data_IF_170277056390
#
_entry.id   IF_170277056390
#
_cell.length_a   1.000
_cell.length_b   1.000
_cell.length_c   1.000
_cell.angle_alpha   90.00
_cell.angle_beta   90.00
_cell.angle_gamma   90.00
#
_symmetry.space_group_name_H-M   'P 1'
#
loop_
_entity.id
_entity.type
_entity.pdbx_description
1 polymer ?
#
# COMPACT_ATOMS: atom_id res chain seq x y z
N UNK A 1 -0.63 -10.19 17.36
CA UNK A 1 -0.83 -8.95 18.21
C UNK A 1 -0.02 -7.77 17.15
N UNK A 2 -0.99 -6.82 16.71
CA UNK A 2 -1.18 -5.74 15.78
C UNK A 2 -0.09 -4.78 16.84
N UNK A 3 1.28 -4.49 17.00
CA UNK A 3 1.97 -3.71 17.53
C UNK A 3 1.76 -2.09 16.15
N UNK A 4 1.43 -1.54 17.01
CA UNK A 4 0.99 0.28 16.86
C UNK A 4 1.53 1.09 15.84
N UNK A 5 1.57 0.54 14.43
CA UNK A 5 1.72 1.67 13.04
C UNK A 5 0.65 2.63 13.27
N UNK A 6 1.00 3.58 13.50
CA UNK A 6 0.20 5.10 13.13
C UNK A 6 -0.51 5.39 12.26
N UNK A 7 0.23 5.05 11.14
CA UNK A 7 0.37 5.48 9.73
C UNK A 7 0.83 4.34 8.55
N UNK A 8 0.83 3.77 7.73
CA UNK A 8 1.33 3.20 6.46
C UNK A 8 1.40 3.58 5.25
N UNK A 9 2.43 3.45 4.41
CA UNK A 9 2.62 4.51 3.41
C UNK A 9 3.53 3.52 2.41
N UNK A 10 3.47 4.05 1.23
CA UNK A 10 4.29 3.62 0.01
C UNK A 10 4.59 4.99 -0.87
N UNK A 11 6.07 4.84 -0.90
CA UNK A 11 6.57 5.91 -2.29
C UNK A 11 7.08 5.44 -3.51
N UNK A 12 6.75 5.35 -4.49
CA UNK A 12 7.05 5.44 -5.59
C UNK A 12 8.42 5.57 -6.24
N UNK A 13 9.40 4.99 -6.36
CA UNK A 13 10.60 5.29 -7.19
C UNK A 13 10.33 5.35 -8.59
N UNK A 14 9.26 3.82 -8.97
CA UNK A 14 9.48 4.20 -10.47
C UNK A 14 7.86 3.41 -10.34
N UNK A 15 7.47 3.95 -11.77
CA UNK A 15 6.00 3.46 -12.39
C UNK A 15 5.84 3.52 -13.46
N UNK A 16 6.20 2.50 -14.58
CA UNK A 16 6.37 2.23 -15.80
C UNK A 16 4.69 1.78 -16.11
N UNK A 17 4.47 2.24 -17.19
CA UNK A 17 3.10 2.12 -17.70
C UNK A 17 2.67 0.60 -17.74
N UNK A 18 1.21 0.54 -17.59
CA UNK A 18 0.82 -1.08 -17.29
C UNK A 18 1.66 -1.67 -15.87
N UNK A 19 2.27 -0.86 -15.14
CA UNK A 19 2.57 -1.52 -13.80
C UNK A 19 1.36 -1.68 -12.84
N UNK A 20 0.23 -1.57 -12.74
CA UNK A 20 -0.65 -2.35 -12.08
C UNK A 20 -0.99 -1.10 -10.94
N UNK A 21 -1.99 -1.33 -10.64
CA UNK A 21 -2.23 -0.33 -9.38
C UNK A 21 -2.69 -0.49 -8.51
N UNK A 22 -2.52 0.25 -7.22
CA UNK A 22 -2.88 -0.83 -5.90
C UNK A 22 -4.39 -0.05 -5.49
N UNK A 23 -5.18 -1.48 -5.09
CA UNK A 23 -6.40 -1.66 -4.66
C UNK A 23 -6.56 -1.74 -3.08
N UNK A 24 -7.49 -0.70 -2.58
CA UNK A 24 -7.81 -1.14 -1.22
C UNK A 24 -9.35 -1.21 -0.90
N UNK A 25 -9.56 -2.38 0.02
CA UNK A 25 -10.60 -2.65 -0.19
C UNK A 25 -11.15 -1.80 0.60
N UNK A 26 -12.62 -1.67 0.59
CA UNK A 26 -14.16 -1.33 1.52
C UNK A 26 -13.76 -1.44 2.98
N UNK A 27 -13.60 -0.72 3.94
CA UNK A 27 -13.48 -1.76 4.94
C UNK A 27 -14.84 -1.98 5.41
N UNK A 28 -15.59 -1.92 4.81
CA UNK A 28 -17.19 -2.03 5.19
C UNK A 28 -17.50 -2.98 5.13
N UNK A 29 -16.84 -4.08 3.99
CA UNK A 29 -17.09 -5.21 3.26
C UNK A 29 -16.85 -6.32 3.98
N UNK A 30 -16.49 -6.32 5.46
CA UNK A 30 -15.70 -6.91 6.48
C UNK A 30 -16.68 -7.27 7.16
N UNK A 31 -17.62 -6.36 7.18
CA UNK A 31 -19.00 -6.60 7.71
C UNK A 31 -20.38 -6.85 7.33
N UNK A 32 -20.13 -6.99 5.92
CA UNK A 32 -21.31 -7.49 4.93
C UNK A 32 -21.30 -8.35 4.36
N UNK A 33 -21.37 -9.07 5.19
CA UNK A 33 -21.62 -10.98 5.16
C UNK A 33 -22.33 -11.17 3.75
N UNK A 34 -22.96 -10.60 2.85
CA UNK A 34 -23.97 -10.96 1.72
C UNK A 34 -23.22 -10.30 0.34
N UNK A 35 -22.80 -11.11 -0.27
CA UNK A 35 -21.95 -11.19 -1.38
C UNK A 35 -22.48 -11.05 -2.12
N UNK A 36 -23.73 -10.67 -2.49
CA UNK A 36 -24.70 -10.16 -3.31
C UNK A 36 -25.54 -9.02 -3.42
N UNK A 37 -24.92 -8.17 -3.05
CA UNK A 37 -25.58 -6.38 -2.87
C UNK A 37 -25.44 -5.91 -3.95
N UNK A 38 -26.11 -5.56 -4.68
CA UNK A 38 -25.72 -4.34 -5.71
C UNK A 38 -25.24 -2.87 -4.69
N UNK A 39 -25.23 -2.94 -3.54
CA UNK A 39 -24.58 -2.12 -2.71
C UNK A 39 -23.14 -2.17 -2.50
N UNK A 40 -22.75 -3.44 -3.08
CA UNK A 40 -21.43 -3.87 -2.58
C UNK A 40 -20.56 -3.21 -2.51
N UNK A 41 -19.69 -2.46 -1.49
CA UNK A 41 -19.09 -0.82 -2.32
C UNK A 41 -17.53 -1.70 -3.12
N UNK A 42 -17.63 -1.22 -4.33
CA UNK A 42 -16.19 -1.53 -5.16
C UNK A 42 -15.31 -0.90 -4.34
N UNK A 43 -13.84 -1.75 -4.25
CA UNK A 43 -13.08 -1.31 -4.11
C UNK A 43 -12.03 0.13 -4.52
N UNK A 44 -11.59 0.69 -3.76
CA UNK A 44 -10.62 2.10 -4.61
C UNK A 44 -9.30 1.56 -5.32
N UNK A 45 -9.15 1.84 -6.26
CA UNK A 45 -8.28 1.52 -7.70
C UNK A 45 -7.45 3.34 -7.53
N UNK A 46 -5.79 3.10 -7.23
CA UNK A 46 -5.07 4.08 -7.68
C UNK A 46 -3.85 3.14 -8.59
N UNK A 47 -3.58 4.47 -9.68
CA UNK A 47 -2.46 4.08 -10.49
C UNK A 47 -1.69 4.90 -10.17
N UNK A 48 -0.24 4.73 -9.30
CA UNK A 48 0.63 5.36 -8.80
C UNK A 48 1.34 6.00 -9.85
N UNK A 49 1.81 7.00 -9.87
CA UNK A 49 2.99 8.27 -10.04
C UNK A 49 4.61 7.60 -9.79
N UNK A 50 5.38 8.39 -10.20
CA UNK A 50 7.34 8.09 -9.72
C UNK A 50 6.78 9.38 -9.05
N UNK A 51 7.20 9.10 -7.96
CA UNK A 51 7.48 10.53 -6.61
C UNK A 51 6.18 10.67 -5.81
N UNK A 52 5.26 9.87 -6.06
CA UNK A 52 3.94 9.79 -5.36
C UNK A 52 4.25 9.22 -4.29
N UNK A 53 3.90 9.89 -3.09
CA UNK A 53 3.61 9.15 -1.68
C UNK A 53 1.97 9.16 -1.57
N UNK A 54 1.84 7.76 -0.93
CA UNK A 54 0.92 7.06 -0.40
C UNK A 54 0.71 6.87 0.61
N UNK A 55 -0.43 7.83 1.62
CA UNK A 55 -0.24 7.41 3.09
C UNK A 55 -1.70 6.89 3.79
N UNK A 56 -2.06 5.57 4.31
CA UNK A 56 -2.99 5.14 4.50
C UNK A 56 -3.13 4.22 6.04
N UNK A 57 -4.41 4.46 6.33
CA UNK A 57 -4.48 3.72 7.90
C UNK A 57 -3.60 1.99 7.65
N UNK A 58 -3.09 1.79 8.81
CA UNK A 58 -2.61 0.22 9.05
C UNK A 58 -3.19 -0.92 8.70
N UNK A 59 -4.59 -0.94 8.84
CA UNK A 59 -5.58 -1.23 8.99
C UNK A 59 -6.07 -1.76 8.06
N UNK A 60 -6.17 -0.63 6.89
CA UNK A 60 -7.22 -0.89 5.99
C UNK A 60 -6.06 -1.88 4.66
N UNK A 61 -6.90 -3.13 4.09
CA UNK A 61 -6.68 -3.92 3.65
C UNK A 61 -6.26 -3.41 2.23
N UNK A 62 -5.27 -3.60 1.49
CA UNK A 62 -4.78 -3.75 0.09
C UNK A 62 -3.96 -5.05 -0.50
N UNK A 63 -4.39 -4.52 -1.77
CA UNK A 63 -3.49 -5.57 -2.94
C UNK A 63 -2.64 -4.97 -3.78
N UNK A 64 -1.55 -5.18 -4.45
CA UNK A 64 -0.60 -4.47 -5.73
C UNK A 64 -1.53 -5.34 -7.22
N UNK A 65 -1.94 -4.78 -7.93
CA UNK A 65 -2.11 -5.04 -9.15
C UNK A 65 -1.12 -5.85 -9.79
N UNK A 66 -1.33 -6.79 -10.91
CA UNK A 66 -0.19 -7.20 -11.78
C UNK A 66 0.52 -6.32 -12.43
N UNK A 67 1.45 -6.59 -12.56
CA UNK A 67 2.95 -5.58 -13.50
C UNK A 67 2.59 -6.18 -14.58
N UNK A 68 2.71 -7.79 -14.65
CA UNK A 68 3.23 -8.45 -16.39
C UNK A 68 3.05 -7.14 -17.56
N UNK A 69 2.33 -6.42 -18.13
CA UNK A 69 2.03 -5.54 -19.06
C UNK A 69 3.18 -4.43 -18.85
N UNK A 70 4.13 -4.39 -18.25
CA UNK A 70 4.90 -3.19 -17.72
C UNK A 70 6.23 -3.71 -18.47
N UNK A 71 6.94 -2.74 -19.42
CA UNK A 71 8.20 -2.82 -19.69
C UNK A 71 9.22 -2.93 -18.57
N UNK A 72 9.31 -2.54 -17.24
CA UNK A 72 10.25 -2.29 -16.39
C UNK A 72 9.61 -2.42 -15.54
N UNK A 73 10.25 -2.93 -14.49
CA UNK A 73 9.54 -3.56 -12.80
C UNK A 73 9.56 -1.87 -12.53
N UNK A 74 8.36 -1.85 -11.68
CA UNK A 74 7.72 -0.80 -10.38
C UNK A 74 8.59 -0.84 -9.56
N UNK A 75 9.16 0.59 -8.81
CA UNK A 75 10.03 0.02 -8.12
C UNK A 75 9.57 1.07 -6.89
N UNK A 76 9.01 0.37 -5.66
CA UNK A 76 9.03 1.57 -4.48
C UNK A 76 9.36 0.83 -2.99
N UNK A 77 9.19 2.10 -2.29
CA UNK A 77 9.63 2.39 -0.80
C UNK A 77 8.50 1.70 -0.18
N UNK A 78 8.05 0.25 0.76
CA UNK A 78 6.86 0.52 1.70
C UNK A 78 7.73 0.43 3.18
N UNK A 79 6.70 1.71 3.91
CA UNK A 79 7.09 1.42 5.09
C UNK A 79 5.71 1.86 6.15
N UNK A 80 5.99 1.56 7.58
CA UNK A 80 4.91 1.89 9.07
C UNK A 80 5.82 2.86 9.63
N UNK A 81 4.81 3.89 10.17
CA UNK A 81 5.43 4.75 11.04
C UNK A 81 4.61 4.30 12.54
N UNK A 82 5.75 4.33 13.23
CA UNK A 82 4.95 3.78 14.74
C UNK A 82 5.23 5.14 15.78
N UNK A 83 4.13 5.25 16.60
CA UNK A 83 4.07 6.32 17.84
C UNK A 83 5.12 6.05 18.30
N UNK A 84 6.35 7.12 18.75
CA UNK A 84 6.82 6.63 19.84
C UNK A 84 6.29 7.36 20.67
N UNK A 85 5.96 6.77 22.04
CA UNK A 85 5.68 7.98 22.92
C UNK A 85 7.31 8.56 23.90
N UNK A 86 8.14 9.06 23.27
CA UNK A 86 9.54 9.39 23.88
C UNK A 86 10.21 10.55 23.00
N UNK A 87 10.10 11.69 23.57
CA UNK A 87 11.08 12.83 22.31
C UNK A 87 12.25 12.45 22.42
N UNK A 88 12.81 11.44 21.19
CA UNK A 88 13.85 11.18 20.92
C UNK A 88 14.11 11.83 19.43
N UNK A 89 14.95 12.78 18.74
CA UNK A 89 15.43 13.01 17.51
C UNK A 89 15.95 12.07 16.53
N UNK A 90 15.69 10.91 16.88
CA UNK A 90 15.94 9.48 15.82
C UNK A 90 14.63 9.30 14.57
N UNK A 91 14.65 9.61 13.95
CA UNK A 91 13.63 9.82 12.95
C UNK A 91 13.87 8.46 12.07
N UNK A 92 15.18 7.51 12.00
CA UNK A 92 15.62 5.64 11.56
C UNK A 92 14.70 4.82 12.40
N UNK A 93 14.46 5.18 13.93
CA UNK A 93 13.36 4.38 14.88
C UNK A 93 11.47 4.49 14.29
N UNK A 94 11.50 5.33 13.45
CA UNK A 94 10.16 5.52 13.12
C UNK A 94 9.66 4.72 11.84
N UNK A 95 10.75 4.46 11.21
CA UNK A 95 10.52 3.64 9.52
C UNK A 95 11.26 1.88 10.12
N UNK A 96 10.26 1.35 10.80
CA UNK A 96 10.85 -0.14 11.48
C UNK A 96 10.46 -1.00 9.85
N UNK A 97 10.15 -0.86 8.86
CA UNK A 97 9.84 -1.99 7.92
C UNK A 97 10.24 -1.13 6.76
N UNK A 98 11.32 -1.01 5.83
CA UNK A 98 11.56 -0.36 4.28
C UNK A 98 11.35 -1.94 3.37
N UNK A 99 10.51 -2.23 2.67
CA UNK A 99 10.89 -2.88 1.90
C UNK A 99 10.97 -2.52 0.55
N UNK A 100 11.81 -2.92 -0.50
CA UNK A 100 11.93 -2.85 -1.54
C UNK A 100 11.03 -3.71 -2.27
N UNK A 101 10.06 -3.31 -3.14
CA UNK A 101 9.10 -4.05 -3.72
C UNK A 101 9.27 -4.17 -5.54
N UNK A 102 10.27 -5.00 -5.87
CA UNK A 102 10.42 -5.21 -7.17
C UNK A 102 9.71 -6.47 -7.75
N UNK A 103 8.37 -5.89 -8.87
CA UNK A 103 7.24 -6.68 -9.10
C UNK A 103 7.27 -6.76 -10.36
N UNK A 104 8.38 -7.66 -10.61
CA UNK A 104 8.24 -8.43 -12.29
C UNK A 104 7.81 -9.84 -12.10
N UNK A 105 6.73 -9.99 -12.72
CA UNK A 105 6.22 -11.47 -12.69
C UNK A 105 6.86 -11.62 -14.16
N UNK A 106 8.07 -12.25 -14.46
CA UNK A 106 8.22 -12.87 -15.91
C UNK A 106 7.16 -14.16 -15.78
N UNK A 107 6.72 -14.02 -17.19
CA UNK A 107 6.12 -15.43 -17.95
C UNK A 107 7.15 -16.16 -18.80
#
# INVERSE_FOLDING_TARGET
DHENAAISGVFYLSTPPNSGCIRFEDPRVARLYWAESPFNPSPLMHTPTAGELLLFPPWLVHSVGSSAGASAPRVSLSFNVHTSRKGSEDLTALVNSAVLVPTLVHS
#
